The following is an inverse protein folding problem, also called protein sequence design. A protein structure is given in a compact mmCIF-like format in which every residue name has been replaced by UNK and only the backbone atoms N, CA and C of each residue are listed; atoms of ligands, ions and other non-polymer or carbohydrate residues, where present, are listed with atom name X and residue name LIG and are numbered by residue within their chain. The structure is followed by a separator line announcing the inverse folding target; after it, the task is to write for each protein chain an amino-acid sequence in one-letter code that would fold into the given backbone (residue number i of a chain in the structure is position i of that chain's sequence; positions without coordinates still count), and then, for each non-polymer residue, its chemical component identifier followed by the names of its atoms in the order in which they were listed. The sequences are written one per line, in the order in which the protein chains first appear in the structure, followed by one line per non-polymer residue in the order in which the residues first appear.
data_IF_289401516281
#
_entry.id   IF_289401516281
#
_cell.length_a   1.000
_cell.length_b   1.000
_cell.length_c   1.000
_cell.angle_alpha   90.00
_cell.angle_beta   90.00
_cell.angle_gamma   90.00
#
_symmetry.space_group_name_H-M   'P 1'
#
loop_
_entity.id
_entity.type
_entity.pdbx_description
1 polymer ?
#
# COMPACT_ATOMS: atom_id res chain seq x y z
N UNK A 1 19.47 27.30 -29.64
CA UNK A 1 20.10 27.45 -28.56
C UNK A 1 20.16 27.38 -27.68
N UNK A 2 20.94 26.25 -26.42
CA UNK A 2 20.52 25.80 -25.08
C UNK A 2 21.15 27.13 -24.46
N UNK A 3 20.21 28.10 -23.12
CA UNK A 3 20.75 29.07 -23.00
C UNK A 3 21.60 28.38 -21.52
N UNK A 4 22.63 28.33 -21.90
CA UNK A 4 23.42 27.53 -20.47
C UNK A 4 24.84 27.90 -20.81
N UNK A 5 25.36 28.17 -20.11
CA UNK A 5 26.69 28.22 -20.10
C UNK A 5 27.90 26.68 -20.51
N UNK A 6 28.69 26.73 -20.78
CA UNK A 6 29.89 25.78 -21.48
C UNK A 6 29.95 25.20 -20.17
N UNK A 7 30.36 25.89 -19.39
CA UNK A 7 31.23 25.70 -17.95
C UNK A 7 29.98 24.52 -17.04
N UNK A 8 29.39 25.25 -17.00
CA UNK A 8 27.55 24.79 -15.95
C UNK A 8 26.85 23.15 -17.01
N UNK A 9 27.06 23.15 -18.67
CA UNK A 9 27.34 21.95 -19.49
C UNK A 9 28.18 20.84 -18.73
N UNK A 10 29.47 21.06 -18.86
CA UNK A 10 30.56 19.68 -18.23
C UNK A 10 30.18 19.20 -16.68
N UNK A 11 30.01 20.75 -16.15
CA UNK A 11 29.37 20.58 -14.68
C UNK A 11 28.69 19.19 -14.57
N UNK A 12 27.38 19.70 -15.03
CA UNK A 12 26.32 18.64 -15.08
C UNK A 12 26.71 17.33 -15.74
N UNK A 13 27.83 17.50 -16.56
CA UNK A 13 27.79 15.80 -17.53
C UNK A 13 28.45 14.89 -15.97
N UNK A 14 29.27 15.47 -15.55
CA UNK A 14 30.51 15.29 -14.08
C UNK A 14 29.29 14.66 -13.35
N UNK A 15 28.52 15.56 -13.00
CA UNK A 15 27.35 15.15 -11.42
C UNK A 15 26.63 14.41 -12.13
N UNK A 16 25.79 14.16 -13.33
CA UNK A 16 24.08 13.64 -13.68
C UNK A 16 23.90 12.19 -13.13
N UNK A 17 25.23 11.63 -12.73
CA UNK A 17 25.36 10.17 -12.23
C UNK A 17 25.91 9.91 -10.79
N UNK A 18 26.00 10.92 -10.05
CA UNK A 18 26.53 11.75 -8.64
C UNK A 18 25.59 10.90 -8.19
N UNK A 19 25.51 10.10 -6.94
CA UNK A 19 24.11 9.58 -6.17
C UNK A 19 24.01 10.78 -5.16
N UNK A 20 22.39 10.90 -5.01
CA UNK A 20 22.07 12.16 -4.34
C UNK A 20 22.37 11.76 -2.56
N UNK A 21 22.31 12.25 -1.79
CA UNK A 21 22.60 12.07 -0.14
C UNK A 21 22.10 11.07 0.50
N UNK A 22 20.37 11.05 -0.01
CA UNK A 22 19.80 9.70 0.56
C UNK A 22 19.31 8.75 -0.17
N UNK A 23 20.38 8.69 -0.93
CA UNK A 23 20.03 6.97 -2.11
C UNK A 23 19.80 5.69 -1.34
N UNK A 24 21.12 5.76 -0.70
CA UNK A 24 20.82 4.55 0.44
C UNK A 24 19.75 4.10 1.24
N UNK A 25 19.66 5.40 1.65
CA UNK A 25 18.13 5.66 2.55
C UNK A 25 16.76 4.97 1.57
N UNK A 26 16.75 5.53 0.42
CA UNK A 26 15.44 5.16 -0.58
C UNK A 26 15.74 4.09 -1.06
N UNK A 27 17.09 3.29 -1.39
CA UNK A 27 17.25 1.72 -1.55
C UNK A 27 16.54 0.79 -0.58
N UNK A 28 16.58 0.85 0.85
CA UNK A 28 16.25 0.71 2.59
C UNK A 28 15.08 0.82 2.35
N UNK A 29 13.98 1.63 2.09
CA UNK A 29 13.03 2.39 1.58
C UNK A 29 12.42 1.22 0.80
N UNK A 30 12.73 1.40 -0.05
CA UNK A 30 12.09 0.19 -1.25
C UNK A 30 12.66 -1.11 -1.04
N UNK A 31 13.27 -1.46 -0.18
CA UNK A 31 13.51 -2.96 0.09
C UNK A 31 12.34 -3.29 1.30
N UNK A 32 12.20 -2.48 2.22
CA UNK A 32 11.11 -2.37 3.22
C UNK A 32 10.05 -2.67 2.70
N UNK A 33 9.21 -1.88 1.20
CA UNK A 33 8.04 -1.60 1.19
C UNK A 33 7.67 -3.14 -0.25
N UNK A 34 8.92 -3.94 -0.08
CA UNK A 34 8.88 -4.77 -0.98
C UNK A 34 8.97 -6.45 -0.37
N UNK A 35 9.27 -6.18 0.96
CA UNK A 35 9.01 -7.09 2.11
C UNK A 35 7.67 -7.86 2.29
N UNK A 36 6.91 -6.90 2.60
CA UNK A 36 5.35 -7.46 2.45
C UNK A 36 4.53 -6.88 2.19
N UNK A 37 3.42 -7.27 1.34
CA UNK A 37 2.41 -7.19 0.31
C UNK A 37 1.45 -5.53 1.18
N UNK A 38 1.34 -5.63 2.21
CA UNK A 38 0.72 -4.71 2.80
C UNK A 38 1.47 -3.72 3.50
N UNK A 39 3.04 -3.82 3.36
CA UNK A 39 3.53 -2.82 3.73
C UNK A 39 3.47 -1.75 3.11
N UNK A 40 2.65 -1.57 1.33
CA UNK A 40 2.16 -0.62 0.58
C UNK A 40 1.51 0.52 0.70
N UNK A 41 0.49 0.13 2.13
CA UNK A 41 -0.20 0.79 3.08
C UNK A 41 0.34 1.36 3.84
N UNK A 42 1.27 1.25 4.18
CA UNK A 42 1.84 1.98 5.53
C UNK A 42 1.83 3.48 5.19
N UNK A 43 0.98 4.34 6.62
CA UNK A 43 0.84 5.64 6.38
C UNK A 43 2.58 5.87 6.85
N UNK A 44 2.82 7.66 6.77
CA UNK A 44 3.86 8.30 6.98
C UNK A 44 4.43 7.56 8.08
N UNK A 45 3.52 8.16 9.55
CA UNK A 45 3.94 7.61 10.78
C UNK A 45 4.66 6.30 10.80
N UNK A 46 3.71 5.51 10.64
CA UNK A 46 4.01 3.63 10.85
C UNK A 46 5.07 3.58 10.29
N UNK A 47 5.59 3.90 9.07
CA UNK A 47 7.14 3.61 7.89
C UNK A 47 8.04 4.10 8.35
N UNK A 48 8.28 5.32 9.35
CA UNK A 48 9.00 5.65 10.23
C UNK A 48 9.96 4.76 11.23
N UNK A 49 8.50 5.01 12.04
CA UNK A 49 8.32 3.76 13.28
C UNK A 49 8.97 2.16 12.67
N UNK A 50 8.51 1.99 11.99
CA UNK A 50 9.29 0.52 11.45
C UNK A 50 10.51 0.98 10.93
N UNK A 51 10.88 1.99 10.18
CA UNK A 51 12.58 1.85 10.24
C UNK A 51 13.36 1.76 11.39
N UNK A 52 12.84 2.79 12.01
CA UNK A 52 13.51 2.58 13.10
C UNK A 52 13.29 1.38 14.64
N UNK A 53 11.74 0.27 13.74
CA UNK A 53 12.55 -0.82 14.35
C UNK A 53 13.37 -1.93 13.70
N UNK A 54 13.24 -1.72 12.64
CA UNK A 54 14.44 -2.75 11.93
C UNK A 54 15.87 -2.49 12.00
N UNK A 55 16.22 -0.82 12.21
CA UNK A 55 17.59 -0.24 12.00
C UNK A 55 17.41 0.23 13.36
N UNK A 56 17.68 -0.17 14.62
CA UNK A 56 17.60 0.75 15.69
C UNK A 56 19.14 1.95 15.86
N UNK A 57 20.41 1.20 14.87
CA UNK A 57 21.76 1.87 15.59
C UNK A 57 22.01 3.15 14.00
N UNK A 58 20.59 2.91 13.05
CA UNK A 58 20.59 3.90 11.78
C UNK A 58 20.21 4.87 12.05
N UNK A 59 20.90 6.44 11.99
CA UNK A 59 21.09 7.79 11.63
C UNK A 59 19.71 7.77 10.35
N UNK A 60 18.17 7.43 11.20
CA UNK A 60 17.30 7.73 10.69
C UNK A 60 16.85 9.22 10.81
N UNK A 61 16.30 9.99 9.82
CA UNK A 61 16.83 11.33 9.93
C UNK A 61 15.11 11.47 10.16
N UNK A 62 13.97 12.50 10.90
CA UNK A 62 12.81 12.67 11.00
C UNK A 62 12.07 12.27 9.90
N UNK A 63 10.83 12.16 11.01
CA UNK A 63 9.68 11.48 9.79
C UNK A 63 9.09 12.35 9.01
N UNK A 64 9.55 14.07 9.08
CA UNK A 64 9.15 14.76 7.57
C UNK A 64 9.89 14.68 5.93
N UNK A 65 11.73 14.50 6.97
CA UNK A 65 12.51 13.61 5.87
C UNK A 65 12.42 12.76 5.23
N UNK A 66 11.98 11.37 6.04
CA UNK A 66 11.90 10.14 4.95
C UNK A 66 10.09 10.20 4.27
N UNK A 67 9.72 11.06 4.63
CA UNK A 67 8.19 11.48 3.95
C UNK A 67 8.38 12.28 2.63
N UNK A 68 9.39 13.00 2.50
CA UNK A 68 9.89 13.13 1.31
C UNK A 68 10.84 12.61 0.41
N UNK A 69 11.69 11.88 1.26
CA UNK A 69 12.29 10.75 0.48
C UNK A 69 11.39 10.34 -0.49
N UNK A 70 10.75 9.47 0.67
CA UNK A 70 9.47 8.37 -0.01
C UNK A 70 8.54 9.79 -1.26
N UNK A 71 8.35 10.63 -1.07
CA UNK A 71 7.42 11.27 -2.43
C UNK A 71 8.39 11.29 -3.41
N UNK A 72 9.61 11.58 -3.37
CA UNK A 72 10.79 11.78 -4.32
C UNK A 72 10.81 10.24 -5.22
N UNK A 73 10.35 9.25 -4.27
CA UNK A 73 11.19 7.97 -4.66
C UNK A 73 9.72 7.23 -5.54
N UNK A 74 8.26 8.12 -5.43
CA UNK A 74 7.18 7.76 -5.56
C UNK A 74 6.87 6.29 -4.64
N UNK A 75 7.01 6.37 -3.21
CA UNK A 75 6.51 5.57 -2.77
C UNK A 75 5.36 6.12 -2.03
N UNK A 76 4.52 7.47 -2.20
CA UNK A 76 3.81 8.35 -1.48
C UNK A 76 2.78 8.24 -2.28
N UNK A 77 1.89 6.22 -2.31
CA UNK A 77 0.77 6.20 -3.04
C UNK A 77 -0.66 6.75 -2.34
N UNK A 78 -1.37 7.28 -3.14
CA UNK A 78 -2.46 6.77 -2.57
C UNK A 78 -2.89 5.69 -2.37
N UNK A 79 -4.05 5.39 -0.83
CA UNK A 79 -4.50 4.09 -0.75
C UNK A 79 -5.15 3.28 -1.41
N UNK A 80 -4.98 2.62 -2.70
CA UNK A 80 -5.86 1.76 -3.59
C UNK A 80 -7.04 1.06 -2.76
N UNK A 81 -8.26 0.91 -3.11
CA UNK A 81 -9.89 0.20 -2.11
C UNK A 81 -8.82 -0.94 -2.52
N UNK A 82 -8.71 -1.70 -1.97
CA UNK A 82 -8.81 -3.23 -2.06
C UNK A 82 -10.05 -3.78 -2.05
N UNK A 83 -10.85 -4.00 -2.88
CA UNK A 83 -12.40 -4.59 -2.63
C UNK A 83 -12.60 -5.93 -1.81
N UNK A 84 -11.57 -6.55 -1.32
CA UNK A 84 -11.17 -8.10 -0.85
C UNK A 84 -10.95 -7.85 0.28
N UNK A 85 -10.63 -6.48 0.73
CA UNK A 85 -10.13 -6.07 2.02
C UNK A 85 -10.93 -6.57 3.51
N UNK A 86 -11.55 -6.45 4.13
CA UNK A 86 -12.49 -6.41 5.45
C UNK A 86 -12.95 -7.72 6.51
N UNK A 87 -13.07 -9.12 5.41
CA UNK A 87 -13.24 -10.08 5.73
C UNK A 87 -12.92 -11.22 5.47
N UNK A 88 -12.09 -12.55 6.18
CA UNK A 88 -11.63 -13.61 5.63
C UNK A 88 -10.08 -13.55 5.18
N UNK A 89 -9.53 -14.04 5.60
CA UNK A 89 -7.54 -14.54 5.37
C UNK A 89 -7.27 -15.56 4.12
N UNK A 90 -8.70 -16.25 3.47
CA UNK A 90 -8.46 -16.83 2.33
C UNK A 90 -8.76 -16.57 1.13
N UNK A 91 -8.10 -16.36 -0.22
CA UNK A 91 -8.52 -15.20 -0.91
C UNK A 91 -9.78 -16.34 -1.65
N UNK A 92 -9.80 -17.37 -1.31
CA UNK A 92 -10.29 -18.42 -2.31
C UNK A 92 -12.47 -18.21 -1.33
N UNK A 93 -12.41 -18.08 -0.19
CA UNK A 93 -13.05 -18.33 0.35
C UNK A 93 -14.91 -17.08 0.48
N UNK A 94 -14.44 -16.43 -1.04
CA UNK A 94 -15.17 -15.28 -1.23
C UNK A 94 -15.85 -15.34 -2.51
N UNK A 95 -16.22 -16.39 -3.46
CA UNK A 95 -17.22 -16.38 -4.38
C UNK A 95 -18.50 -16.36 -3.02
N UNK A 96 -19.79 -16.03 -2.90
CA UNK A 96 -20.51 -16.13 -2.80
C UNK A 96 -21.22 -17.22 -3.92
N UNK A 97 -22.22 -17.90 -3.85
CA UNK A 97 -22.29 -18.39 -4.43
C UNK A 97 -23.20 -17.66 -5.64
N UNK A 98 -23.27 -18.05 -6.84
CA UNK A 98 -23.38 -17.12 -8.34
C UNK A 98 -25.12 -17.68 -8.22
N UNK A 99 -25.60 -16.16 -7.14
CA UNK A 99 -26.93 -16.00 -6.84
C UNK A 99 -27.72 -15.53 -8.37
N UNK A 100 -26.58 -15.77 -9.32
CA UNK A 100 -27.55 -15.09 -10.68
C UNK A 100 -28.64 -16.92 -11.57
N UNK A 101 -27.74 -17.69 -10.81
CA UNK A 101 -28.19 -19.37 -11.31
C UNK A 101 -29.06 -19.57 -10.72
N UNK A 102 -30.46 -18.74 -9.61
CA UNK A 102 -31.38 -19.15 -8.85
C UNK A 102 -32.21 -19.04 -9.43
N UNK A 103 -33.18 -20.19 -9.85
CA UNK A 103 -34.53 -19.99 -10.80
C UNK A 103 -35.25 -19.48 -9.71
N UNK A 104 -35.60 -17.82 -10.20
CA UNK A 104 -36.73 -17.08 -9.81
C UNK A 104 -38.34 -17.27 -9.89
N UNK A 105 -38.27 -18.57 -10.28
CA UNK A 105 -39.77 -19.57 -10.67
C UNK A 105 -39.88 -19.61 -9.58
N UNK A 106 -40.60 -18.66 -8.57
CA UNK A 106 -41.56 -19.42 -6.75
C UNK A 106 -42.60 -19.02 -7.10
N UNK A 107 -43.69 -20.51 -6.90
CA UNK A 107 -45.37 -20.83 -7.04
C UNK A 107 -46.08 -19.93 -5.90
N UNK A 108 -44.96 -19.75 -5.08
CA UNK A 108 -45.37 -19.01 -3.74
C UNK A 108 -43.85 -18.50 -2.92
N UNK A 109 -44.21 -16.97 -1.92
CA UNK A 109 -43.07 -16.56 -2.16
C UNK A 109 -42.62 -17.41 -0.67
N UNK A 110 -40.84 -17.20 -1.08
CA UNK A 110 -39.85 -17.83 0.18
C UNK A 110 -40.23 -17.20 1.02
N UNK A 111 -40.76 -17.29 2.48
CA UNK A 111 -40.41 -17.14 3.91
C UNK A 111 -39.49 -16.79 4.27
N UNK A 112 -38.25 -15.51 4.57
CA UNK A 112 -37.10 -15.63 4.71
C UNK A 112 -36.65 -16.51 5.75
N UNK A 113 -36.09 -17.43 5.30
CA UNK A 113 -35.15 -18.75 6.89
C UNK A 113 -35.27 -18.02 8.16
N UNK A 114 -36.51 -18.37 8.89
CA UNK A 114 -35.66 -18.02 10.33
C UNK A 114 -34.44 -18.41 10.78
N UNK A 115 -33.44 -17.94 11.70
CA UNK A 115 -32.58 -18.67 11.92
C UNK A 115 -33.20 -19.61 12.67
N UNK A 116 -32.85 -21.03 12.60
CA UNK A 116 -33.07 -22.33 13.50
C UNK A 116 -32.74 -22.24 15.21
N UNK A 117 -32.05 -21.33 15.53
CA UNK A 117 -31.76 -21.08 16.58
C UNK A 117 -32.61 -20.05 17.63
N UNK A 118 -33.82 -19.48 16.96
CA UNK A 118 -34.72 -17.97 17.86
C UNK A 118 -36.14 -19.03 17.66
N UNK A 119 -36.57 -19.06 19.32
CA UNK A 119 -37.66 -19.93 19.94
C UNK A 119 -38.87 -18.71 19.45
N UNK A 120 -39.73 -19.12 19.12
CA UNK A 120 -41.17 -18.71 18.42
C UNK A 120 -41.46 -17.44 19.52
N UNK A 121 -41.88 -16.19 19.20
CA UNK A 121 -42.25 -15.07 20.85
C UNK A 121 -43.75 -15.76 20.59
N UNK A 122 -44.11 -16.22 22.20
CA UNK A 122 -45.11 -16.29 22.73
C UNK A 122 -46.39 -15.14 22.46
#
# INVERSE_FOLDING_TARGET
MLQVSRQGFYYFLKHRNTPWKNENLADKMRAFAAEDEWNDTYGRSRRHDALKLKDPEADIPGERTVCRIMEGIGLRRRPQRKPNGITKMDKNARKSDDLLKRGFRSEKPQLISQDPSEPPFL
#
